data_IF_432256949598
#
_entry.id   IF_432256949598
#
_cell.length_a   1.000
_cell.length_b   1.000
_cell.length_c   1.000
_cell.angle_alpha   90.00
_cell.angle_beta   90.00
_cell.angle_gamma   90.00
#
_symmetry.space_group_name_H-M   'P 1'
#
loop_
_entity.id
_entity.type
_entity.pdbx_description
1 polymer ?
#
# COMPACT_ATOMS: atom_id res chain seq x y z
N UNK A 1 -8.49 -0.51 8.40
CA UNK A 1 -8.73 -0.53 7.25
C UNK A 1 -9.78 -1.76 7.15
N UNK A 2 -9.54 -2.70 7.52
CA UNK A 2 -10.21 -4.02 7.35
C UNK A 2 -11.20 -3.85 8.67
N UNK A 3 -12.86 -4.86 8.28
CA UNK A 3 -13.90 -4.80 8.99
C UNK A 3 -13.55 -6.00 9.85
N UNK A 4 -13.49 -6.46 11.07
CA UNK A 4 -13.52 -7.00 11.96
C UNK A 4 -14.59 -7.42 12.47
N UNK A 5 -15.16 -8.80 12.86
CA UNK A 5 -16.66 -8.90 13.58
C UNK A 5 -16.74 -7.80 14.82
N UNK A 6 -15.91 -7.54 15.50
CA UNK A 6 -15.85 -6.65 16.71
C UNK A 6 -16.31 -5.08 16.06
N UNK A 7 -15.43 -4.34 15.24
CA UNK A 7 -15.67 -3.34 14.63
C UNK A 7 -17.24 -3.36 14.12
N UNK A 8 -17.40 -4.36 13.04
CA UNK A 8 -19.10 -4.18 12.64
C UNK A 8 -19.80 -4.32 13.40
N UNK A 9 -19.61 -5.02 14.63
CA UNK A 9 -21.01 -5.24 15.67
C UNK A 9 -21.02 -4.03 16.41
N UNK A 10 -19.69 -2.95 16.84
CA UNK A 10 -19.37 -1.73 16.75
C UNK A 10 -20.22 -0.72 16.01
N UNK A 11 -20.22 -0.75 15.35
CA UNK A 11 -20.38 0.51 13.72
C UNK A 11 -22.02 0.05 14.12
N UNK A 12 -22.22 -1.31 13.94
CA UNK A 12 -23.90 -1.81 13.97
C UNK A 12 -24.43 -1.05 15.09
N UNK A 13 -24.20 -0.89 16.28
CA UNK A 13 -24.48 -0.64 17.39
C UNK A 13 -24.83 1.02 17.65
N UNK A 14 -23.77 1.69 17.04
CA UNK A 14 -23.15 3.11 16.99
C UNK A 14 -24.27 3.58 15.96
N UNK A 15 -24.56 2.90 14.53
CA UNK A 15 -25.57 3.26 13.51
C UNK A 15 -26.91 3.19 14.49
N UNK A 16 -27.31 2.00 15.29
CA UNK A 16 -28.80 2.05 15.74
C UNK A 16 -28.77 3.09 16.66
N UNK A 17 -27.78 3.69 17.90
CA UNK A 17 -27.70 4.51 18.60
C UNK A 17 -28.35 6.01 17.80
N UNK A 18 -27.78 6.24 16.57
CA UNK A 18 -28.00 7.70 16.24
C UNK A 18 -29.11 7.18 15.25
N UNK A 19 -29.86 6.00 14.96
CA UNK A 19 -31.20 6.12 14.01
C UNK A 19 -32.03 6.50 15.31
N UNK A 20 -32.20 5.47 16.06
CA UNK A 20 -32.48 5.85 17.51
C UNK A 20 -33.12 7.28 18.03
N UNK A 21 -31.59 8.12 18.29
CA UNK A 21 -31.52 9.58 18.04
C UNK A 21 -32.23 10.16 17.78
N UNK A 22 -32.29 10.10 16.19
CA UNK A 22 -33.22 10.71 15.51
C UNK A 22 -34.98 10.32 15.58
N UNK A 23 -34.80 9.24 15.85
CA UNK A 23 -36.36 8.81 16.09
C UNK A 23 -37.24 9.71 17.12
N UNK A 24 -35.94 9.80 18.55
CA UNK A 24 -36.29 10.15 19.48
C UNK A 24 -36.72 11.82 19.45
N UNK A 25 -36.10 12.67 18.70
CA UNK A 25 -35.58 13.98 18.87
C UNK A 25 -36.82 13.95 17.53
N UNK A 26 -37.30 13.10 16.72
CA UNK A 26 -38.80 13.60 15.89
C UNK A 26 -40.07 13.59 16.48
N UNK A 27 -39.97 12.41 17.43
CA UNK A 27 -40.67 12.28 18.38
C UNK A 27 -41.14 13.40 19.72
N UNK A 28 -39.63 13.55 19.76
CA UNK A 28 -40.05 15.01 21.14
C UNK A 28 -40.12 16.07 20.60
N UNK A 29 -40.26 16.33 19.43
CA UNK A 29 -40.10 17.30 17.99
C UNK A 29 -41.64 17.62 18.00
N UNK A 30 -42.06 16.48 17.91
CA UNK A 30 -44.12 16.28 17.19
C UNK A 30 -44.94 16.99 18.03
N UNK A 31 -44.59 17.01 19.52
CA UNK A 31 -45.58 17.78 20.29
C UNK A 31 -45.55 19.30 20.60
N UNK A 32 -44.62 19.82 19.63
CA UNK A 32 -44.28 21.09 19.23
C UNK A 32 -45.23 21.39 17.78
N UNK A 33 -45.33 20.60 16.91
CA UNK A 33 -45.65 20.05 15.63
C UNK A 33 -45.44 18.86 14.84
N UNK A 34 -46.65 18.29 14.48
CA UNK A 34 -47.01 16.77 14.39
C UNK A 34 -46.21 16.87 12.89
N UNK A 35 -45.78 17.54 11.97
CA UNK A 35 -44.52 17.73 11.13
C UNK A 35 -43.58 17.19 11.15
N UNK A 36 -42.67 16.94 12.65
CA UNK A 36 -41.78 16.78 12.92
C UNK A 36 -41.19 14.74 13.07
N UNK A 37 -42.67 14.29 12.88
CA UNK A 37 -43.26 12.87 12.45
C UNK A 37 -41.95 12.71 11.60
N UNK A 38 -42.13 13.44 10.12
CA UNK A 38 -41.41 13.06 8.97
C UNK A 38 -39.98 13.10 9.45
N UNK A 39 -39.09 13.39 10.27
CA UNK A 39 -37.80 13.22 10.60
C UNK A 39 -37.73 12.46 11.17
N UNK A 40 -38.36 11.55 12.04
CA UNK A 40 -38.53 10.25 12.04
C UNK A 40 -38.29 9.24 11.08
N UNK A 41 -38.85 9.39 9.61
CA UNK A 41 -38.50 8.27 8.90
C UNK A 41 -37.02 8.84 7.94
N UNK A 42 -36.41 9.85 8.65
CA UNK A 42 -35.23 9.79 8.00
C UNK A 42 -34.21 8.96 9.08
N UNK A 43 -34.92 7.78 9.98
CA UNK A 43 -33.67 7.49 10.62
C UNK A 43 -33.13 5.92 9.69
N UNK A 44 -34.01 5.18 9.06
CA UNK A 44 -33.38 4.20 8.21
C UNK A 44 -32.48 5.05 7.15
N UNK A 45 -32.85 6.42 6.87
CA UNK A 45 -31.62 6.91 6.23
C UNK A 45 -30.06 7.44 6.73
N UNK A 46 -30.25 7.28 8.09
CA UNK A 46 -29.42 7.70 8.89
C UNK A 46 -28.76 6.38 8.84
N UNK A 47 -28.99 4.61 9.63
CA UNK A 47 -28.62 4.43 9.24
C UNK A 47 -27.96 3.27 8.50
N UNK A 48 -28.69 3.63 7.39
CA UNK A 48 -27.89 3.00 6.26
C UNK A 48 -27.04 3.71 5.45
N UNK A 49 -26.48 5.16 5.38
CA UNK A 49 -25.71 5.71 5.11
C UNK A 49 -24.73 5.68 6.58
N UNK A 50 -24.80 5.71 7.50
CA UNK A 50 -23.87 5.08 8.49
C UNK A 50 -22.99 3.76 8.48
N UNK A 51 -23.68 2.94 8.44
CA UNK A 51 -23.23 1.66 7.18
C UNK A 51 -22.36 1.30 6.49
N UNK A 52 -23.10 2.17 5.41
CA UNK A 52 -22.47 2.13 3.91
C UNK A 52 -20.99 1.86 3.91
N UNK A 53 -20.18 2.23 4.49
CA UNK A 53 -18.78 2.48 4.39
C UNK A 53 -17.93 1.42 4.80
N UNK A 54 -18.61 0.93 5.81
CA UNK A 54 -18.44 -0.76 6.56
C UNK A 54 -19.41 -2.15 5.43
N UNK A 55 -20.46 -1.85 4.89
CA UNK A 55 -20.71 -2.74 4.16
C UNK A 55 -19.99 -2.97 3.02
N UNK A 56 -19.96 -2.04 2.04
CA UNK A 56 -18.92 -1.83 1.14
C UNK A 56 -17.71 -2.51 1.05
N UNK A 57 -16.74 -1.72 2.42
CA UNK A 57 -15.29 -2.74 2.91
C UNK A 57 -15.76 -4.47 2.85
N UNK A 58 -16.83 -4.59 3.94
CA UNK A 58 -17.38 -5.94 3.55
C UNK A 58 -17.69 -7.12 2.93
N UNK A 59 -18.14 -6.42 1.73
CA UNK A 59 -18.90 -6.94 0.17
C UNK A 59 -17.09 -6.74 -0.22
N UNK A 60 -16.06 -5.55 -0.65
CA UNK A 60 -14.81 -5.98 -1.59
C UNK A 60 -13.80 -6.99 -0.92
N UNK A 61 -14.29 -6.80 1.03
CA UNK A 61 -13.15 -8.11 1.27
C UNK A 61 -13.38 -9.12 1.29
N UNK A 62 -14.78 -9.92 0.68
CA UNK A 62 -15.37 -11.27 0.13
C UNK A 62 -15.06 -11.25 -1.50
N UNK A 63 -15.23 -10.20 -2.13
CA UNK A 63 -14.57 -10.53 -3.19
C UNK A 63 -13.90 -11.30 -4.07
N UNK A 64 -13.49 -12.02 -4.69
CA UNK A 64 -12.49 -12.83 -5.73
C UNK A 64 -11.21 -11.62 -5.57
N UNK A 65 -9.89 -11.88 -5.09
CA UNK A 65 -8.69 -11.43 -5.16
C UNK A 65 -8.63 -11.27 -6.90
N UNK A 66 -7.99 -10.36 -7.77
CA UNK A 66 -8.27 -10.36 -8.90
C UNK A 66 -6.36 -11.51 -9.23
N UNK A 67 -6.23 -11.83 -9.93
CA UNK A 67 -5.07 -12.44 -10.49
C UNK A 67 -4.25 -12.10 -10.91
N UNK A 68 -4.27 -10.75 -11.91
CA UNK A 68 -3.22 -10.28 -12.23
C UNK A 68 -2.38 -9.33 -11.27
N UNK A 69 -3.06 -9.26 -9.95
CA UNK A 69 -2.49 -8.80 -8.92
C UNK A 69 -1.84 -9.48 -8.20
N UNK A 70 -2.46 -11.33 -7.88
CA UNK A 70 -1.60 -11.78 -7.14
C UNK A 70 -0.71 -12.32 -8.18
N UNK A 71 -0.88 -12.59 -9.31
CA UNK A 71 1.10 -12.96 -10.07
C UNK A 71 1.43 -11.71 -9.53
N UNK A 72 1.41 -10.39 -10.09
CA UNK A 72 2.50 -9.26 -10.05
C UNK A 72 2.90 -9.36 -8.47
N UNK A 73 2.52 -9.64 -7.55
CA UNK A 73 2.45 -9.70 -5.81
C UNK A 73 3.63 -11.15 -5.19
N UNK A 74 3.33 -11.91 -6.09
CA UNK A 74 4.25 -13.45 -6.30
C UNK A 74 5.43 -13.03 -7.02
N UNK A 75 5.57 -12.47 -8.27
CA UNK A 75 6.52 -11.63 -9.28
C UNK A 75 7.60 -10.98 -8.84
N UNK A 76 6.79 -10.10 -7.83
CA UNK A 76 7.51 -8.78 -7.53
C UNK A 76 8.27 -8.63 -6.45
N UNK A 77 6.70 -8.61 -5.44
CA UNK A 77 6.76 -8.65 -4.07
C UNK A 77 7.46 -9.51 -2.90
N UNK A 78 8.86 -9.26 -2.54
CA UNK A 78 9.30 -10.01 -1.78
C UNK A 78 8.66 -10.13 -0.44
N UNK A 79 8.66 -9.20 -0.17
CA UNK A 79 7.65 -9.25 1.31
C UNK A 79 6.10 -10.01 1.43
N UNK A 80 5.61 -9.84 0.53
CA UNK A 80 4.25 -11.30 0.17
C UNK A 80 4.37 -12.38 -0.33
N UNK A 81 5.57 -12.53 -0.69
CA UNK A 81 6.29 -13.95 -1.13
C UNK A 81 6.34 -14.61 0.67
N UNK A 82 7.29 -13.80 1.29
CA UNK A 82 6.63 -14.46 2.49
C UNK A 82 6.43 -14.39 3.94
N UNK A 83 5.16 -13.84 3.72
CA UNK A 83 4.20 -14.46 4.33
C UNK A 83 3.46 -15.62 4.48
N UNK A 84 3.11 -15.94 5.64
CA UNK A 84 2.28 -17.43 5.57
C UNK A 84 0.76 -17.36 4.86
N UNK A 85 -0.29 -18.02 5.18
CA UNK A 85 -1.49 -17.98 4.26
C UNK A 85 -1.87 -17.35 4.95
N UNK A 86 -2.34 -17.19 6.04
CA UNK A 86 -3.29 -16.26 7.23
C UNK A 86 -2.96 -14.68 6.57
N UNK A 87 -1.56 -14.63 6.88
CA UNK A 87 -1.22 -13.22 6.29
C UNK A 87 -1.35 -12.68 4.83
N UNK A 88 -1.39 -13.65 3.72
CA UNK A 88 -1.34 -13.11 2.88
C UNK A 88 -2.46 -12.78 2.97
N UNK A 89 -3.73 -13.62 2.99
CA UNK A 89 -5.35 -13.58 2.93
C UNK A 89 -5.39 -12.09 3.69
N UNK A 90 -4.78 -11.52 4.81
CA UNK A 90 -4.68 -10.21 5.33
C UNK A 90 -4.33 -9.30 4.38
N UNK A 91 -3.34 -9.24 3.33
CA UNK A 91 -2.74 -8.39 2.87
C UNK A 91 -3.50 -8.61 1.66
N UNK A 92 -4.11 -9.51 0.90
CA UNK A 92 -5.17 -9.44 0.04
C UNK A 92 -6.29 -8.48 0.36
N UNK A 93 -6.79 -8.77 1.68
CA UNK A 93 -8.14 -7.60 2.05
C UNK A 93 -8.08 -6.62 2.33
N UNK A 94 -6.33 -6.09 2.57
CA UNK A 94 -6.14 -4.28 2.83
C UNK A 94 -5.59 -3.72 1.58
N UNK A 95 -5.37 -4.83 0.48
CA UNK A 95 -4.86 -4.47 -1.15
C UNK A 95 -6.42 -4.18 -1.57
N UNK A 96 -7.31 -4.78 -1.27
CA UNK A 96 -8.72 -4.61 -1.63
C UNK A 96 -9.24 -3.24 -1.39
N UNK A 97 -9.53 -2.97 -0.13
CA UNK A 97 -10.14 -2.30 0.28
C UNK A 97 -9.20 -1.08 0.21
N UNK A 98 -7.90 -0.85 0.18
CA UNK A 98 -6.92 0.40 -0.19
C UNK A 98 -7.30 0.96 -1.53
N UNK A 99 -7.78 0.14 -3.12
CA UNK A 99 -7.71 0.49 -4.16
C UNK A 99 -9.49 0.46 -4.45
N UNK A 100 -10.10 -0.04 -3.56
CA UNK A 100 -11.57 0.50 -3.80
C UNK A 100 -11.57 1.73 -2.99
N UNK A 101 -10.86 2.24 -2.00
CA UNK A 101 -11.33 3.89 -1.52
C UNK A 101 -10.13 4.83 -1.88
N UNK A 102 -9.23 4.57 -2.69
CA UNK A 102 -8.19 5.16 -3.10
C UNK A 102 -7.91 5.25 -4.67
N UNK A 103 -8.14 5.88 -5.68
CA UNK A 103 -8.01 6.56 -6.93
C UNK A 103 -6.90 5.71 -7.48
N UNK A 104 -6.25 5.85 -8.58
CA UNK A 104 -5.04 5.41 -9.42
C UNK A 104 -5.13 6.09 -9.88
N UNK A 105 -4.48 6.92 -10.59
CA UNK A 105 -4.89 7.45 -12.01
C UNK A 105 -3.40 8.04 -12.96
N UNK A 106 -3.26 7.55 -13.90
CA UNK A 106 -2.14 7.63 -15.10
C UNK A 106 -2.15 8.94 -15.66
N UNK A 107 -1.22 10.15 -15.38
CA UNK A 107 -1.04 11.18 -16.21
C UNK A 107 -0.24 11.06 -17.42
N UNK A 108 -0.60 10.93 -18.38
CA UNK A 108 0.57 10.76 -19.71
C UNK A 108 1.16 9.50 -19.47
N UNK A 109 0.26 8.80 -18.89
CA UNK A 109 0.85 6.93 -18.69
C UNK A 109 -0.38 6.05 -18.80
N UNK A 110 -0.34 4.73 -18.52
CA UNK A 110 -1.01 4.13 -18.63
C UNK A 110 -1.26 3.42 -17.13
N UNK A 111 -2.00 2.91 -16.28
CA UNK A 111 -2.07 2.13 -15.17
C UNK A 111 -2.40 0.71 -15.41
N UNK A 112 -1.83 0.12 -15.28
CA UNK A 112 -2.04 -1.56 -15.81
C UNK A 112 -2.25 -2.19 -14.52
N UNK A 113 -2.83 -3.54 -14.31
CA UNK A 113 -2.72 -4.41 -13.26
C UNK A 113 -2.14 -4.34 -12.44
N UNK A 114 -0.44 -4.03 -13.07
CA UNK A 114 0.62 -4.54 -12.33
C UNK A 114 0.97 -3.05 -11.69
N UNK A 115 1.02 -2.07 -12.43
CA UNK A 115 1.34 -1.05 -11.26
C UNK A 115 -0.28 -0.70 -10.17
N UNK A 116 -0.74 -0.98 -10.24
CA UNK A 116 -2.20 -1.12 -9.37
C UNK A 116 -1.63 -1.90 -8.47
N UNK A 117 -1.13 -2.96 -8.67
CA UNK A 117 -0.99 -4.30 -7.30
C UNK A 117 0.27 -3.57 -7.12
N UNK A 118 1.38 -3.09 -7.42
CA UNK A 118 2.61 -2.53 -6.43
C UNK A 118 2.27 -1.13 -5.94
N UNK A 119 1.48 -0.15 -6.29
CA UNK A 119 0.85 0.79 -5.48
C UNK A 119 0.10 0.37 -4.42
N UNK A 120 -0.56 -0.55 -4.24
CA UNK A 120 -1.38 -0.76 -3.25
C UNK A 120 -0.55 -2.17 -2.18
N UNK A 121 0.56 -3.06 -3.13
CA UNK A 121 2.12 -3.32 -1.99
C UNK A 121 2.25 -2.02 -0.93
N UNK A 122 2.62 -0.93 -2.09
CA UNK A 122 3.78 0.13 -1.06
C UNK A 122 2.72 0.50 0.10
N UNK A 123 1.33 0.71 -0.45
CA UNK A 123 0.67 0.90 0.81
C UNK A 123 0.36 0.39 2.11
N UNK A 124 0.18 -1.22 1.55
CA UNK A 124 -0.20 -2.03 2.77
C UNK A 124 1.25 -2.47 3.53
N UNK A 125 2.50 -2.43 2.74
CA UNK A 125 3.60 -2.89 3.52
C UNK A 125 3.86 -2.02 4.87
N UNK A 126 3.84 -0.81 4.90
CA UNK A 126 4.38 0.18 5.90
C UNK A 126 3.28 0.06 7.29
N UNK A 127 1.92 -0.34 6.99
CA UNK A 127 1.06 -0.10 8.17
C UNK A 127 0.50 -1.63 8.35
N UNK A 128 0.97 -2.88 7.69
CA UNK A 128 0.84 -4.41 8.00
C UNK A 128 1.17 -4.88 9.43
N UNK A 129 1.49 -4.15 10.36
CA UNK A 129 1.98 -4.17 11.47
C UNK A 129 0.72 -3.65 12.46
N UNK A 130 -0.09 -2.92 12.18
CA UNK A 130 -0.97 -2.09 12.74
C UNK A 130 -2.39 -3.09 12.44
N UNK A 131 -3.21 -3.23 13.22
CA UNK A 131 -4.50 -3.84 13.08
C UNK A 131 -5.77 -2.74 12.81
N UNK A 132 -5.70 -1.34 13.27
CA UNK A 132 -6.86 -1.15 12.89
C UNK A 132 -6.39 0.07 12.46
N UNK A 133 -5.52 0.56 11.36
CA UNK A 133 -5.14 1.45 10.53
C UNK A 133 -5.57 1.81 9.46
N UNK A 134 -6.13 3.19 8.79
CA UNK A 134 -6.52 3.47 7.46
C UNK A 134 -5.78 4.96 7.15
N UNK A 135 -5.61 5.12 5.76
CA UNK A 135 -5.08 6.39 5.50
C UNK A 135 -6.39 7.03 5.41
N UNK A 136 -6.09 8.40 6.61
CA UNK A 136 -7.24 9.29 6.66
C UNK A 136 -6.73 10.48 5.67
N UNK A 137 -7.53 10.93 4.36
CA UNK A 137 -7.38 12.30 3.77
C UNK A 137 -6.62 11.31 2.77
N UNK A 138 -6.27 10.66 1.88
CA UNK A 138 -5.53 9.88 0.69
C UNK A 138 -6.81 9.61 0.13
N UNK A 139 -7.11 10.57 -0.85
CA UNK A 139 -8.39 10.22 -1.91
C UNK A 139 -7.82 9.97 -3.16
N UNK A 140 -6.65 9.62 -3.81
CA UNK A 140 -5.62 9.60 -5.46
C UNK A 140 -4.10 9.44 -5.24
N UNK A 141 -3.57 8.43 -5.81
CA UNK A 141 -2.36 8.71 -6.05
C UNK A 141 -2.18 8.86 -7.64
N UNK A 142 -1.43 10.03 -7.96
CA UNK A 142 -1.57 10.11 -9.18
C UNK A 142 -0.27 9.33 -10.03
N UNK A 143 -0.18 8.61 -11.24
CA UNK A 143 1.20 7.56 -11.73
C UNK A 143 1.91 8.38 -12.79
N UNK A 144 3.10 9.26 -12.79
CA UNK A 144 3.94 9.40 -13.62
C UNK A 144 4.72 8.84 -14.38
N UNK A 145 4.51 9.10 -15.86
CA UNK A 145 5.84 8.59 -16.80
C UNK A 145 6.82 8.90 -16.16
N UNK A 146 7.57 9.99 -15.93
CA UNK A 146 9.05 9.93 -15.21
C UNK A 146 9.07 10.50 -13.43
N UNK A 147 10.39 10.46 -13.40
CA UNK A 147 10.71 11.04 -12.37
C UNK A 147 10.11 12.95 -12.11
N UNK A 148 9.82 13.17 -10.99
CA UNK A 148 10.22 15.49 -11.30
C UNK A 148 11.13 16.05 -10.80
N UNK A 149 11.11 16.96 -11.05
CA UNK A 149 11.69 17.78 -10.12
C UNK A 149 10.50 18.54 -9.59
N UNK A 150 11.10 19.70 -8.61
CA UNK A 150 10.54 20.10 -7.25
C UNK A 150 8.99 21.12 -7.82
N UNK A 151 9.07 21.26 -9.05
CA UNK A 151 8.08 22.21 -9.60
C UNK A 151 6.83 21.89 -10.49
N UNK A 152 7.11 20.78 -10.73
CA UNK A 152 5.62 20.03 -11.54
C UNK A 152 5.97 20.43 -13.15
N UNK A 153 6.97 20.52 -13.34
CA UNK A 153 7.55 20.47 -14.94
C UNK A 153 8.25 19.66 -14.93
N UNK A 154 8.14 18.53 -16.38
CA UNK A 154 8.28 17.26 -16.93
C UNK A 154 9.66 17.44 -17.56
N UNK A 155 10.35 18.76 -18.08
CA UNK A 155 11.36 18.93 -19.03
C UNK A 155 12.88 18.93 -17.99
N UNK A 156 13.78 17.80 -18.87
CA UNK A 156 15.07 17.33 -18.61
C UNK A 156 15.90 18.62 -18.44
N UNK A 157 16.22 19.06 -17.04
CA UNK A 157 17.26 19.87 -17.12
C UNK A 157 17.93 20.48 -15.70
N UNK A 158 16.81 20.17 -14.37
CA UNK A 158 17.38 20.57 -13.07
C UNK A 158 17.97 19.57 -12.34
N UNK A 159 18.61 19.93 -11.28
CA UNK A 159 19.69 18.57 -10.91
C UNK A 159 18.89 18.09 -9.50
N UNK A 160 17.80 18.04 -9.33
CA UNK A 160 16.97 18.01 -7.99
C UNK A 160 15.63 16.73 -8.65
N UNK A 161 16.29 15.17 -8.50
CA UNK A 161 15.37 14.80 -8.90
C UNK A 161 14.37 14.47 -6.98
N UNK A 162 13.45 14.91 -7.16
CA UNK A 162 12.33 14.64 -6.59
C UNK A 162 11.46 13.12 -6.51
N UNK A 163 11.60 11.87 -6.05
CA UNK A 163 10.99 10.89 -5.74
C UNK A 163 9.70 10.74 -5.83
N UNK A 164 9.17 11.35 -4.93
CA UNK A 164 7.37 11.96 -4.79
C UNK A 164 7.67 13.32 -4.13
N UNK A 165 6.25 13.57 -3.72
CA UNK A 165 5.32 14.64 -3.42
C UNK A 165 4.30 14.49 -2.22
N UNK A 166 4.05 14.89 -1.57
CA UNK A 166 2.78 14.51 -0.85
C UNK A 166 1.84 15.96 -0.60
N UNK A 167 1.41 16.53 -1.52
CA UNK A 167 0.40 17.89 -0.78
C UNK A 167 1.24 19.18 -1.06
N UNK A 168 1.76 19.57 -2.22
CA UNK A 168 2.19 20.80 -1.83
C UNK A 168 1.05 21.91 -2.05
N UNK A 169 0.98 22.67 -0.87
CA UNK A 169 0.01 23.45 -0.59
C UNK A 169 -1.80 23.92 -1.21
N UNK A 170 -2.33 22.96 -2.24
CA UNK A 170 -3.26 23.30 -1.99
C UNK A 170 -4.12 21.46 -2.76
N UNK A 171 -3.29 20.39 -2.47
CA UNK A 171 -3.45 19.26 -2.98
C UNK A 171 -3.32 18.02 -2.04
N UNK A 172 -4.65 18.47 -0.94
CA UNK A 172 -4.74 17.62 0.10
C UNK A 172 -5.28 16.31 -0.25
N UNK A 173 -4.90 14.75 0.03
CA UNK A 173 -5.18 13.99 -0.76
C UNK A 173 -4.44 13.01 -1.90
N UNK A 174 -3.44 13.91 -2.54
CA UNK A 174 -2.94 13.37 -3.26
C UNK A 174 -1.29 13.13 -3.39
N UNK A 175 -1.65 11.90 -3.69
CA UNK A 175 -0.21 11.60 -3.47
C UNK A 175 0.43 11.22 -5.23
N UNK A 176 1.83 11.61 -5.35
CA UNK A 176 2.36 11.77 -6.88
C UNK A 176 3.52 10.32 -6.89
N UNK A 177 3.46 9.39 -7.60
CA UNK A 177 4.47 8.34 -7.79
C UNK A 177 4.79 8.43 -9.49
N UNK A 178 6.16 8.24 -9.66
CA UNK A 178 6.93 7.73 -11.14
C UNK A 178 6.52 6.44 -11.29
N UNK A 179 6.15 5.99 -12.49
CA UNK A 179 5.95 4.78 -12.53
C UNK A 179 7.12 4.08 -12.51
N UNK A 180 8.65 4.08 -13.54
CA UNK A 180 9.55 3.49 -13.62
C UNK A 180 10.08 3.19 -11.90
N UNK A 181 10.04 4.35 -11.38
CA UNK A 181 10.66 4.46 -10.25
C UNK A 181 9.66 3.42 -9.07
N UNK A 182 8.76 3.84 -8.91
CA UNK A 182 7.46 2.52 -8.28
C UNK A 182 7.71 0.67 -9.15
N UNK A 183 8.38 0.95 -10.19
CA UNK A 183 8.10 -0.80 -10.98
C UNK A 183 10.06 -1.21 -10.08
N UNK A 184 10.66 -0.32 -10.35
CA UNK A 184 12.40 -0.03 -9.90
C UNK A 184 12.38 -0.71 -8.57
N UNK A 185 11.96 0.38 -7.57
CA UNK A 185 11.55 -0.23 -6.13
C UNK A 185 11.22 -1.75 -5.65
N UNK A 186 10.32 -2.53 -6.26
CA UNK A 186 10.15 -3.70 -5.99
C UNK A 186 11.01 -4.83 -7.02
N UNK A 187 11.82 -4.39 -8.40
CA UNK A 187 12.40 -5.56 -9.20
C UNK A 187 13.84 -4.95 -9.34
N UNK A 188 14.50 -4.01 -8.71
CA UNK A 188 16.22 -3.65 -8.16
C UNK A 188 16.55 -3.67 -7.12
N UNK A 189 16.93 -4.90 -6.69
CA UNK A 189 17.51 -4.71 -5.38
C UNK A 189 18.81 -4.49 -5.06
N UNK A 190 19.48 -3.88 -5.61
CA UNK A 190 20.66 -3.45 -6.03
C UNK A 190 21.08 -1.62 -5.18
N UNK A 191 19.85 -0.87 -5.86
CA UNK A 191 19.14 0.26 -5.85
C UNK A 191 18.48 0.18 -4.57
N UNK A 192 19.18 0.53 -3.23
CA UNK A 192 18.14 0.15 -1.88
C UNK A 192 17.31 0.91 -1.67
N UNK A 193 16.46 1.23 -2.83
CA UNK A 193 15.31 2.70 -2.95
C UNK A 193 14.02 2.02 -3.70
N UNK A 194 12.72 2.15 -2.75
CA UNK A 194 11.55 1.83 -2.40
C UNK A 194 10.34 3.27 -2.73
N UNK A 195 10.48 3.98 -3.76
CA UNK A 195 9.75 5.24 -3.91
C UNK A 195 8.29 5.42 -3.25
N UNK A 196 7.72 3.71 -3.86
CA UNK A 196 6.58 3.54 -2.98
C UNK A 196 6.65 3.80 -1.35
N UNK A 197 7.49 2.48 -1.24
CA UNK A 197 7.89 2.28 0.54
C UNK A 197 7.67 3.76 1.18
N UNK A 198 8.97 4.61 0.54
CA UNK A 198 9.11 5.54 0.62
C UNK A 198 8.33 7.23 1.28
N UNK A 199 7.07 6.74 0.15
CA UNK A 199 5.96 8.17 -0.01
C UNK A 199 4.80 7.71 0.88
N UNK A 200 4.76 6.57 1.06
CA UNK A 200 3.72 6.12 2.03
C UNK A 200 4.02 5.94 3.31
N UNK A 201 5.68 5.64 3.96
CA UNK A 201 5.94 5.88 4.88
C UNK A 201 5.53 7.49 5.43
N UNK A 202 5.72 8.28 4.82
CA UNK A 202 5.69 9.61 4.69
C UNK A 202 4.17 9.89 5.18
N UNK A 203 2.85 8.94 4.71
CA UNK A 203 1.84 8.69 5.17
C UNK A 203 1.47 8.32 5.87
N UNK A 204 2.26 7.69 6.85
CA UNK A 204 2.20 6.92 8.25
C UNK A 204 2.52 8.02 8.85
N UNK A 205 3.72 8.83 8.68
CA UNK A 205 4.02 9.86 9.29
C UNK A 205 3.30 10.62 9.84
N UNK A 206 2.15 11.44 8.64
CA UNK A 206 1.36 11.93 8.84
C UNK A 206 0.29 11.66 9.49
N UNK A 207 -0.15 10.37 9.97
CA UNK A 207 -1.36 10.19 10.93
C UNK A 207 -1.58 11.29 11.63
N UNK A 208 -0.84 11.74 12.73
CA UNK A 208 -1.56 12.78 13.47
C UNK A 208 -1.60 14.07 13.28
N UNK A 209 -0.96 14.42 12.23
CA UNK A 209 -1.61 15.46 10.96
C UNK A 209 -0.28 16.09 10.73
N UNK A 210 0.81 16.15 11.09
CA UNK A 210 2.26 16.46 10.95
C UNK A 210 3.19 15.60 10.19
N UNK A 211 3.83 16.13 9.55
CA UNK A 211 5.46 15.01 8.64
C UNK A 211 6.74 15.49 9.58
N UNK A 212 6.65 15.27 10.26
CA UNK A 212 8.10 15.29 11.23
C UNK A 212 9.07 13.87 11.51
N UNK A 213 8.63 13.27 10.93
CA UNK A 213 9.69 12.20 10.79
C UNK A 213 9.58 10.70 12.33
N UNK A 214 8.17 11.06 12.93
CA UNK A 214 7.07 10.88 14.43
C UNK A 214 6.41 10.02 13.91
N UNK A 215 6.44 8.52 13.83
CA UNK A 215 5.09 7.88 13.94
C UNK A 215 4.25 7.80 15.04
N UNK A 216 3.34 8.69 15.10
CA UNK A 216 2.18 8.63 16.25
C UNK A 216 2.05 6.85 16.36
N UNK A 217 2.19 6.17 17.45
CA UNK A 217 1.56 4.53 17.88
C UNK A 217 0.42 4.85 18.56
N UNK A 218 -0.50 5.47 19.05
CA UNK A 218 -1.03 5.82 19.82
C UNK A 218 -2.00 4.91 19.11
N UNK A 219 -2.96 4.23 19.65
CA UNK A 219 -4.20 3.34 19.72
C UNK A 219 -5.52 3.76 20.26
N UNK A 220 -5.54 4.58 21.24
CA UNK A 220 -6.22 4.84 22.33
C UNK A 220 -6.22 4.03 23.32
N UNK A 221 -5.50 3.08 23.43
CA UNK A 221 -5.55 1.88 24.21
C UNK A 221 -4.21 2.46 25.54
N UNK A 222 -4.43 2.57 26.39
CA UNK A 222 -3.34 3.37 26.99
C UNK A 222 -2.27 2.45 28.08
N UNK A 223 -2.55 0.90 27.91
CA UNK A 223 -1.13 -0.13 27.99
C UNK A 223 -0.39 0.05 26.52
N UNK A 224 -1.15 -0.15 25.37
CA UNK A 224 -0.16 0.43 23.82
C UNK A 224 0.46 1.83 23.93
N UNK A 225 -0.02 2.65 24.23
CA UNK A 225 0.40 4.06 24.42
C UNK A 225 1.77 4.20 25.03
N UNK A 226 1.79 3.33 26.37
CA UNK A 226 3.10 3.17 27.38
C UNK A 226 4.14 2.47 26.38
N UNK A 227 4.16 1.45 25.47
CA UNK A 227 4.89 1.02 24.66
C UNK A 227 4.95 1.81 23.29
N UNK A 228 3.90 2.67 22.88
CA UNK A 228 4.38 3.72 21.60
C UNK A 228 5.42 4.75 22.59
N UNK A 229 5.58 5.07 23.73
CA UNK A 229 5.98 5.59 24.69
C UNK A 229 7.40 5.61 24.64
N UNK A 230 7.78 4.28 25.05
CA UNK A 230 9.40 3.29 25.16
C UNK A 230 9.80 3.44 24.27
N UNK A 231 9.47 3.79 23.05
CA UNK A 231 10.05 3.82 21.48
C UNK A 231 10.11 5.17 21.17
N UNK A 232 9.23 6.04 21.00
CA UNK A 232 9.17 7.25 20.32
C UNK A 232 10.21 8.68 21.21
N UNK A 233 10.61 8.35 22.24
CA UNK A 233 11.41 9.53 22.68
C UNK A 233 13.06 9.29 22.52
N UNK A 234 12.77 8.15 22.99
CA UNK A 234 14.61 6.99 22.69
C UNK A 234 14.54 7.74 20.94
N UNK A 235 13.93 7.19 19.82
CA UNK A 235 13.58 7.52 18.44
C UNK A 235 14.11 9.48 18.02
N UNK A 236 13.15 10.26 18.77
CA UNK A 236 13.55 11.26 18.26
C UNK A 236 14.68 11.60 18.86
N UNK A 237 14.86 11.71 19.89
CA UNK A 237 16.44 11.79 20.54
C UNK A 237 17.66 11.35 19.55
N UNK A 238 17.43 10.02 19.06
CA UNK A 238 18.48 9.46 17.84
C UNK A 238 18.33 10.03 16.15
N UNK A 239 17.02 10.47 16.00
CA UNK A 239 17.07 11.17 14.57
C UNK A 239 18.13 12.68 14.62
N UNK A 240 17.73 13.54 15.74
CA UNK A 240 18.02 14.76 16.39
C UNK A 240 19.65 14.55 16.59
N UNK A 241 19.88 13.78 17.12
CA UNK A 241 21.60 13.33 17.37
C UNK A 241 22.17 12.69 16.31
N UNK A 242 21.80 11.95 15.18
CA UNK A 242 22.47 11.66 13.93
C UNK A 242 22.13 12.86 12.97
N UNK A 243 21.03 13.93 12.46
CA UNK A 243 21.18 14.84 11.98
C UNK A 243 21.88 16.04 12.21
N UNK A 244 22.52 16.16 13.55
CA UNK A 244 23.42 17.06 13.79
C UNK A 244 24.73 16.92 14.00
N UNK A 245 25.25 15.42 13.89
CA UNK A 245 26.42 15.02 13.60
C UNK A 245 26.70 15.94 12.08
N UNK A 246 27.80 15.99 11.47
CA UNK A 246 28.29 16.13 9.73
C UNK A 246 28.37 14.95 9.12
N UNK A 247 28.26 14.67 7.94
CA UNK A 247 28.05 13.82 6.87
C UNK A 247 30.04 13.16 7.16
N UNK A 248 30.37 12.10 7.54
CA UNK A 248 31.68 11.48 7.19
C UNK A 248 31.37 10.76 6.02
N UNK A 249 32.26 10.83 5.48
CA UNK A 249 32.77 9.70 4.74
C UNK A 249 32.48 8.15 4.21
N UNK A 250 31.78 7.74 5.66
CA UNK A 250 31.50 6.41 5.96
C UNK A 250 30.09 5.76 5.87
N UNK A 251 29.66 7.28 5.59
CA UNK A 251 27.89 6.62 6.15
C UNK A 251 27.46 6.19 5.25
N UNK A 252 26.22 4.74 5.75
CA UNK A 252 26.08 3.79 5.06
C UNK A 252 24.52 3.63 4.44
N UNK A 253 23.94 5.01 4.98
CA UNK A 253 22.79 5.10 4.72
C UNK A 253 22.68 6.36 3.74
N UNK A 254 21.50 6.42 2.55
CA UNK A 254 21.33 6.98 1.65
C UNK A 254 21.69 8.97 2.24
N UNK A 255 22.74 9.62 1.44
CA UNK A 255 22.53 11.29 2.07
C UNK A 255 21.45 11.74 1.83
N UNK A 256 20.46 11.60 1.42
CA UNK A 256 19.24 12.26 1.11
C UNK A 256 18.29 11.68 2.37
N UNK A 257 18.54 10.94 3.15
CA UNK A 257 17.90 10.52 4.87
C UNK A 257 18.56 11.91 5.38
N UNK A 258 19.29 12.39 5.37
CA UNK A 258 20.05 13.55 6.10
C UNK A 258 19.68 14.88 6.00
N UNK A 259 18.65 15.14 5.17
CA UNK A 259 17.86 16.22 4.37
C UNK A 259 16.88 17.10 5.73
N UNK A 260 15.98 16.27 6.39
CA UNK A 260 15.24 16.15 7.66
C UNK A 260 14.71 15.10 8.46
N UNK A 261 14.48 15.16 9.11
CA UNK A 261 13.86 13.93 10.35
C UNK A 261 12.85 13.00 9.51
N UNK A 262 11.70 13.54 8.66
CA UNK A 262 10.71 13.13 8.01
C UNK A 262 11.55 11.88 7.09
N UNK A 263 12.25 12.38 6.26
CA UNK A 263 13.31 11.80 4.76
C UNK A 263 13.95 11.11 5.59
N UNK A 264 14.46 11.51 6.56
CA UNK A 264 15.39 10.24 7.44
C UNK A 264 14.46 9.10 8.06
N UNK A 265 13.19 9.24 8.43
CA UNK A 265 12.22 8.42 9.05
C UNK A 265 11.58 7.39 7.52
N UNK A 266 11.66 7.96 6.65
CA UNK A 266 11.53 7.72 5.01
C UNK A 266 12.14 6.89 4.50
N UNK A 267 13.63 7.25 4.19
CA UNK A 267 14.49 6.79 3.89
C UNK A 267 15.14 5.08 4.53
N UNK A 268 14.99 5.34 5.97
CA UNK A 268 14.98 4.12 6.45
C UNK A 268 13.77 3.00 6.56
N UNK A 269 12.95 3.29 6.29
CA UNK A 269 11.78 2.90 6.19
C UNK A 269 12.24 1.84 4.91
N UNK A 270 12.37 2.21 3.74
CA UNK A 270 12.85 1.36 2.59
C UNK A 270 14.09 0.53 3.39
N UNK A 271 14.81 1.20 3.64
CA UNK A 271 16.19 0.16 4.29
C UNK A 271 15.28 -1.12 5.11
N UNK A 272 14.56 -1.02 6.13
CA UNK A 272 13.75 -1.56 6.95
C UNK A 272 12.92 -2.81 6.61
N UNK A 273 12.12 -2.48 5.06
CA UNK A 273 11.37 -3.30 4.22
C UNK A 273 12.09 -4.27 3.37
N UNK A 274 12.55 -3.20 3.00
CA UNK A 274 13.61 -4.18 1.58
C UNK A 274 14.71 -4.97 1.76
N UNK A 275 15.50 -4.46 2.95
CA UNK A 275 16.82 -4.64 3.35
C UNK A 275 17.18 -4.92 4.57
N UNK A 276 16.15 -5.43 5.08
CA UNK A 276 16.47 -5.49 6.93
C UNK A 276 17.86 -6.46 7.60
N UNK A 277 18.18 -6.97 6.56
CA UNK A 277 19.48 -7.78 7.19
C UNK A 277 20.57 -7.22 7.43
N UNK A 278 20.86 -6.07 6.01
CA UNK A 278 21.83 -5.34 6.46
C UNK A 278 21.84 -3.93 7.12
N UNK A 279 20.47 -3.55 7.13
CA UNK A 279 20.39 -2.58 8.72
C UNK A 279 20.77 -3.19 9.65
N UNK A 280 19.96 -4.32 10.45
CA UNK A 280 20.25 -5.15 11.66
C UNK A 280 21.38 -5.54 12.02
N UNK A 281 22.50 -5.62 10.93
CA UNK A 281 23.52 -5.99 10.92
C UNK A 281 24.37 -4.72 11.02
N UNK A 282 23.83 -4.00 10.46
CA UNK A 282 25.00 -2.40 10.51
C UNK A 282 24.86 -1.69 11.91
N UNK A 283 23.55 -1.51 12.19
CA UNK A 283 22.69 -0.77 13.44
C UNK A 283 21.63 -1.65 13.93
N UNK A 284 21.93 -2.65 14.76
CA UNK A 284 21.00 -3.27 15.45
C UNK A 284 20.29 -2.33 16.72
N UNK A 285 20.40 -1.90 17.16
CA UNK A 285 20.00 -0.60 17.75
C UNK A 285 18.58 0.10 17.57
N UNK A 286 19.33 0.77 15.71
CA UNK A 286 18.36 1.30 15.02
C UNK A 286 17.28 0.48 14.41
N UNK A 287 17.56 -0.45 14.05
CA UNK A 287 16.53 -1.94 13.75
C UNK A 287 15.69 -2.28 14.71
N UNK A 288 16.40 -2.67 16.20
CA UNK A 288 15.07 -2.69 16.91
C UNK A 288 14.06 -1.64 17.41
N UNK A 289 14.71 -0.57 17.01
CA UNK A 289 13.62 1.02 17.33
C UNK A 289 12.68 1.13 16.31
N UNK A 290 13.04 0.59 14.69
CA UNK A 290 11.86 0.50 13.67
C UNK A 290 10.85 -0.49 14.24
N UNK A 291 11.50 -1.88 14.69
CA UNK A 291 10.39 -2.93 14.68
C UNK A 291 9.77 -2.83 15.58
N UNK A 292 9.73 -1.69 16.52
CA UNK A 292 8.67 -1.48 17.21
C UNK A 292 8.05 -0.35 17.18
N UNK A 293 8.52 0.17 15.90
CA UNK A 293 7.43 1.85 15.54
C UNK A 293 6.39 1.06 14.93
N UNK A 294 7.42 0.00 13.94
CA UNK A 294 6.54 -0.25 13.00
C UNK A 294 5.67 -1.57 13.04
N UNK A 295 5.65 -2.13 14.16
CA UNK A 295 5.00 -3.90 14.90
C UNK A 295 5.47 -4.80 13.60
N UNK A 296 6.40 -4.60 13.37
CA UNK A 296 7.07 -5.39 12.45
C UNK A 296 8.42 -6.34 12.25
N UNK A 297 8.86 -7.35 11.81
CA UNK A 297 9.97 -8.04 12.01
C UNK A 297 10.43 -8.32 10.37
N UNK A 298 10.75 -8.00 9.44
CA UNK A 298 10.97 -7.79 7.94
C UNK A 298 12.26 -8.71 7.58
N UNK A 299 13.35 -8.49 9.41
CA UNK A 299 14.54 -9.66 8.44
C UNK A 299 14.29 -10.89 8.52
N UNK A 300 13.11 -11.51 9.91
CA UNK A 300 12.80 -12.77 10.41
C UNK A 300 11.50 -12.83 9.00
N UNK A 301 10.89 -11.69 8.79
CA UNK A 301 10.05 -12.42 7.78
C UNK A 301 10.92 -12.70 6.38
N UNK A 302 11.42 -12.30 6.10
CA UNK A 302 12.36 -12.09 4.61
C UNK A 302 13.24 -13.22 4.94
N UNK A 303 13.93 -13.64 6.08
CA UNK A 303 14.78 -14.75 6.20
C UNK A 303 14.14 -16.26 6.33
N UNK A 304 13.12 -16.01 5.84
CA UNK A 304 12.50 -17.58 5.56
C UNK A 304 12.30 -17.69 4.07
N UNK A 305 12.43 -16.92 3.38
CA UNK A 305 12.72 -16.50 1.68
C UNK A 305 14.28 -17.31 1.29
N UNK A 306 14.37 -18.03 1.15
CA UNK A 306 15.68 -18.54 0.46
C UNK A 306 16.06 -17.70 -0.90
N UNK A 307 16.69 -16.87 -0.80
CA UNK A 307 17.38 -16.57 -2.10
C UNK A 307 16.33 -15.75 -3.65
N UNK A 308 16.82 -14.98 -4.02
CA UNK A 308 16.16 -13.52 -4.52
C UNK A 308 15.24 -14.22 -5.78
N UNK A 309 14.64 -13.37 -6.08
CA UNK A 309 13.39 -13.02 -6.62
C UNK A 309 14.21 -12.95 -8.28
N UNK A 310 15.42 -12.56 -8.56
CA UNK A 310 15.68 -12.28 -9.98
C UNK A 310 16.09 -13.28 -10.94
N UNK A 311 16.14 -14.87 -10.40
CA UNK A 311 16.32 -15.73 -11.50
C UNK A 311 15.17 -16.80 -11.65
N UNK A 312 14.64 -16.24 -12.42
CA UNK A 312 13.40 -16.61 -13.16
C UNK A 312 11.89 -16.05 -12.63
N UNK A 313 10.98 -15.04 -13.59
CA UNK A 313 9.97 -14.93 -13.38
C UNK A 313 9.33 -16.81 -13.92
N UNK A 314 8.63 -17.17 -12.72
CA UNK A 314 8.02 -18.13 -12.71
C UNK A 314 6.52 -17.99 -13.00
N UNK A 315 6.15 -17.62 -14.33
CA UNK A 315 4.79 -17.98 -14.51
C UNK A 315 4.01 -19.11 -13.99
N UNK A 316 3.62 -18.74 -13.20
CA UNK A 316 2.15 -20.21 -12.84
C UNK A 316 2.08 -20.83 -13.88
N UNK A 317 2.34 -22.33 -13.83
CA UNK A 317 2.03 -23.28 -14.71
C UNK A 317 0.42 -23.72 -14.56
N UNK A 318 -0.39 -24.13 -16.16
CA UNK A 318 -1.69 -24.42 -15.20
C UNK A 318 -1.94 -25.68 -14.76
N UNK A 319 -0.97 -26.38 -14.23
CA UNK A 319 -0.67 -27.72 -13.35
C UNK A 319 -0.14 -27.17 -12.14
N UNK A 320 0.43 -26.00 -11.63
CA UNK A 320 1.20 -25.86 -10.77
C UNK A 320 0.03 -25.56 -9.30
N UNK A 321 0.11 -25.78 -8.29
CA UNK A 321 -0.52 -25.27 -7.02
C UNK A 321 -0.55 -23.89 -7.43
N UNK A 322 -2.13 -24.32 -6.61
CA UNK A 322 -3.08 -22.85 -6.48
C UNK A 322 -2.07 -21.82 -5.75
N UNK A 323 -1.50 -20.57 -5.82
CA UNK A 323 -1.07 -19.75 -4.84
C UNK A 323 -2.12 -19.03 -3.92
N UNK A 324 -3.42 -19.11 -4.28
CA UNK A 324 -4.31 -18.73 -3.60
C UNK A 324 -4.92 -19.50 -2.42
N UNK A 325 -3.82 -20.27 -1.83
CA UNK A 325 -3.92 -21.17 -0.66
C UNK A 325 -4.95 -22.36 -0.50
N UNK A 326 -5.80 -22.47 -1.80
CA UNK A 326 -6.80 -23.66 -1.73
C UNK A 326 -6.53 -24.75 -2.06
N UNK A 327 -5.06 -25.16 -2.27
CA UNK A 327 -4.62 -26.79 -2.18
C UNK A 327 -5.03 -27.28 -3.71
N UNK A 328 -5.73 -26.61 -4.59
CA UNK A 328 -5.83 -26.98 -5.74
C UNK A 328 -4.60 -27.09 -6.76
N UNK A 329 -4.58 -27.56 -7.88
CA UNK A 329 -3.98 -27.01 -9.00
C UNK A 329 -4.53 -25.49 -9.13
N UNK A 330 -3.78 -24.43 -10.23
CA UNK A 330 -4.14 -23.58 -10.67
C UNK A 330 -5.35 -23.30 -11.70
N UNK A 331 -5.24 -24.59 -12.95
CA UNK A 331 -6.33 -24.92 -13.78
C UNK A 331 -7.83 -25.38 -13.16
N UNK A 332 -7.72 -25.86 -11.34
CA UNK A 332 -9.08 -26.37 -11.14
C UNK A 332 -9.75 -25.16 -10.32
N UNK A 333 -8.49 -23.96 -9.53
CA UNK A 333 -9.35 -23.18 -8.73
C UNK A 333 -9.29 -21.78 -9.65
N UNK A 334 -7.94 -21.04 -9.27
CA UNK A 334 -8.14 -19.66 -9.93
C UNK A 334 -8.65 -19.28 -11.35
N UNK A 335 -7.73 -20.57 -12.05
CA UNK A 335 -8.47 -20.18 -13.46
C UNK A 335 -9.66 -21.19 -14.15
N UNK A 336 -10.21 -21.59 -13.65
CA UNK A 336 -11.36 -22.43 -13.53
C UNK A 336 -12.45 -21.17 -13.12
N UNK A 337 -12.45 -20.35 -11.81
CA UNK A 337 -13.20 -19.09 -11.51
C UNK A 337 -13.44 -18.03 -12.33
N UNK A 338 -12.10 -17.89 -13.37
CA UNK A 338 -12.45 -16.73 -14.22
C UNK A 338 -13.10 -17.28 -15.50
N UNK A 339 -12.92 -18.18 -16.17
CA UNK A 339 -13.60 -18.39 -17.12
C UNK A 339 -14.71 -18.61 -16.84
N UNK A 340 -15.43 -18.56 -15.70
CA UNK A 340 -17.04 -18.34 -15.32
C UNK A 340 -17.46 -17.18 -15.27
N UNK A 341 -16.77 -16.03 -14.81
CA UNK A 341 -17.32 -14.52 -15.49
C UNK A 341 -17.64 -14.26 -16.67
N UNK A 342 -19.06 -14.26 -16.55
CA UNK A 342 -19.76 -13.92 -18.19
C UNK A 342 -18.97 -12.60 -18.78
N UNK A 343 -18.25 -12.38 -19.79
CA UNK A 343 -17.52 -10.89 -19.91
C UNK A 343 -16.40 -10.67 -20.20
N UNK A 344 -16.39 -11.91 -20.98
CA UNK A 344 -14.58 -11.33 -22.25
C UNK A 344 -14.18 -12.08 -23.58
N UNK A 345 -15.08 -12.22 -24.39
CA UNK A 345 -14.81 -12.92 -25.65
C UNK A 345 -13.32 -12.34 -26.00
N UNK A 346 -12.34 -13.14 -25.86
CA UNK A 346 -11.25 -13.08 -26.50
C UNK A 346 -11.21 -13.40 -28.11
N UNK A 347 -10.60 -12.51 -29.01
CA UNK A 347 -11.02 -12.53 -30.22
C UNK A 347 -9.82 -13.38 -30.77
N UNK A 348 -9.76 -14.54 -31.78
CA UNK A 348 -8.66 -15.83 -32.05
C UNK A 348 -7.22 -15.31 -33.19
N UNK A 349 -6.33 -15.00 -32.79
CA UNK A 349 -5.00 -15.23 -32.95
C UNK A 349 -5.49 -15.21 -34.44
N UNK A 350 -4.21 -14.38 -35.56
CA UNK A 350 -4.47 -14.06 -36.36
C UNK A 350 -2.55 -14.79 -37.09
N UNK A 351 -2.98 -16.36 -37.78
CA UNK A 351 -1.91 -17.01 -38.25
C UNK A 351 -0.84 -16.03 -39.73
N UNK A 352 0.38 -16.35 -39.20
CA UNK A 352 1.54 -15.84 -39.52
C UNK A 352 1.76 -17.03 -40.43
N UNK A 353 1.93 -16.56 -42.50
CA UNK A 353 2.35 -17.70 -43.15
C UNK A 353 3.87 -17.91 -43.28
N UNK A 354 4.58 -18.73 -43.02
CA UNK A 354 5.93 -19.19 -43.86
C UNK A 354 5.93 -19.07 -44.99
N UNK A 355 7.10 -18.59 -45.50
CA UNK A 355 7.46 -18.29 -46.94
C UNK A 355 8.84 -18.27 -46.83
N UNK A 356 9.52 -19.36 -47.05
CA UNK A 356 11.03 -20.14 -47.92
C UNK A 356 11.76 -19.11 -47.63
N UNK A 357 13.16 -20.04 -48.09
CA UNK A 357 14.59 -19.64 -47.97
C UNK A 357 15.23 -19.81 -49.61
N UNK A 358 15.69 -18.62 -49.94
CA UNK A 358 16.54 -19.32 -51.41
C UNK A 358 17.61 -17.71 -51.64
N UNK A 359 18.83 -17.91 -51.29
CA UNK A 359 20.14 -17.02 -52.14
C UNK A 359 20.16 -15.90 -52.97
N UNK A 360 20.89 -15.18 -52.63
CA UNK A 360 21.89 -14.44 -53.50
C UNK A 360 22.54 -13.21 -52.75
N UNK A 361 23.69 -13.42 -52.02
CA UNK A 361 25.23 -13.33 -52.92
C UNK A 361 25.47 -12.21 -53.85
N UNK A 362 26.51 -11.52 -52.89
CA UNK A 362 26.93 -9.82 -54.46
C UNK A 362 26.40 -8.39 -54.74
N UNK A 363 27.04 -7.82 -53.59
CA UNK A 363 27.77 -6.75 -54.09
C UNK A 363 27.37 -5.26 -54.66
N UNK A 364 28.35 -4.55 -54.43
CA UNK A 364 28.02 -2.84 -54.32
C UNK A 364 26.94 -2.04 -53.75
N UNK A 365 27.44 -0.72 -52.91
CA UNK A 365 28.66 0.09 -52.98
C UNK A 365 28.36 0.79 -51.21
#
# INVERSE_FOLDING_TARGET
MLVTPQSNRHNFNVSLGLAIAVTSIGITLAFASPWWLLAALGAPLVFGWSRHKTKRRLEVMNAPFPVAWEQTLLADVAYFVALDTDQRDRFRKLMQVFVDEVAITGIRTDVDERTVALVAASAVIPIFGFDDWEYSGLGEVLIYPNAYGEGYKTDAGSDRRTLGMIGAYHLSGVMILSKPDLIAGFTNQTDKRNVGIHEFSHLVDKQDGSIDGVIATSTGDAAVDVAATDVTVPWIRWVAEELRRQPGHDEHIDDYAYTNEAEYLAVLSEYFFDTPAMLAKKDPHLYEMLEKIYRQDPKKLLANVSHPIGQRKRRIGRNDNCPCGSGEKFKRCCLKRHRRRPGHHQTPSSTLPSGDRSTESQARN
#
